data_IF_930103940919
#
_entry.id   IF_930103940919
#
_cell.length_a   1.000
_cell.length_b   1.000
_cell.length_c   1.000
_cell.angle_alpha   90.00
_cell.angle_beta   90.00
_cell.angle_gamma   90.00
#
_symmetry.space_group_name_H-M   'P 1'
#
loop_
_entity.id
_entity.type
_entity.pdbx_description
1 polymer ?
#
# COMPACT_ATOMS: atom_id res chain seq x y z
N UNK A 1 -33.10 23.92 -45.23
CA UNK A 1 -31.82 24.42 -45.04
C UNK A 1 -31.30 24.32 -43.69
N UNK A 2 -30.11 23.71 -43.08
CA UNK A 2 -29.71 24.02 -42.15
C UNK A 2 -29.71 22.44 -41.32
N UNK A 3 -28.21 21.78 -41.83
CA UNK A 3 -27.46 21.11 -41.24
C UNK A 3 -26.93 21.01 -40.27
N UNK A 4 -27.79 20.64 -38.92
CA UNK A 4 -27.11 20.60 -37.90
C UNK A 4 -25.93 19.15 -37.87
N UNK A 5 -24.89 20.14 -38.39
CA UNK A 5 -23.09 19.23 -38.43
C UNK A 5 -23.01 19.08 -36.64
N UNK A 6 -22.53 18.23 -35.97
CA UNK A 6 -22.30 18.19 -34.65
C UNK A 6 -20.82 18.84 -34.93
N UNK A 7 -20.46 19.84 -34.26
CA UNK A 7 -19.31 20.26 -33.72
C UNK A 7 -18.31 19.07 -32.53
N UNK A 8 -18.41 17.95 -33.46
CA UNK A 8 -17.37 16.99 -32.51
C UNK A 8 -16.26 17.80 -32.22
N UNK A 9 -16.24 18.36 -31.61
CA UNK A 9 -15.05 19.10 -30.79
C UNK A 9 -13.79 18.00 -30.93
N UNK A 10 -12.75 18.56 -31.90
CA UNK A 10 -11.40 17.83 -32.05
C UNK A 10 -10.90 17.83 -30.52
N UNK A 11 -10.02 16.96 -30.08
CA UNK A 11 -9.34 16.83 -28.90
C UNK A 11 -8.31 17.74 -29.48
N UNK A 12 -8.03 18.92 -28.23
CA UNK A 12 -6.74 19.72 -28.42
C UNK A 12 -5.42 19.10 -28.64
N UNK A 13 -4.44 20.04 -29.15
CA UNK A 13 -3.15 19.12 -29.47
C UNK A 13 -2.30 18.62 -28.23
N UNK A 14 -2.65 19.15 -27.31
CA UNK A 14 -1.82 18.96 -25.54
C UNK A 14 -2.52 17.27 -25.22
N UNK A 15 -3.94 17.06 -25.44
CA UNK A 15 -4.63 15.96 -25.23
C UNK A 15 -4.14 14.83 -25.92
N UNK A 16 -3.79 14.87 -27.94
CA UNK A 16 -3.58 14.16 -28.33
C UNK A 16 -1.85 13.54 -28.13
N UNK A 17 -1.34 14.79 -27.66
CA UNK A 17 -0.04 14.74 -27.43
C UNK A 17 0.22 13.28 -25.80
N UNK A 18 -0.88 13.66 -25.03
CA UNK A 18 -0.72 12.81 -24.13
C UNK A 18 -0.98 11.74 -24.27
N UNK A 19 -1.82 11.24 -24.92
CA UNK A 19 -2.46 10.22 -25.58
C UNK A 19 -1.32 9.25 -26.01
N UNK A 20 -0.93 9.81 -26.61
CA UNK A 20 0.45 9.58 -27.78
C UNK A 20 1.51 8.69 -26.93
N UNK A 21 2.11 9.72 -26.22
CA UNK A 21 2.64 9.80 -24.70
C UNK A 21 2.73 8.32 -23.95
N UNK A 22 1.26 8.18 -23.44
CA UNK A 22 0.87 7.05 -22.27
C UNK A 22 0.47 5.64 -23.36
N UNK A 23 0.22 6.09 -24.77
CA UNK A 23 0.51 4.71 -25.43
C UNK A 23 1.78 4.03 -26.09
N UNK A 24 2.51 4.88 -25.80
CA UNK A 24 4.07 4.49 -25.82
C UNK A 24 4.33 3.46 -25.92
N UNK A 25 5.38 2.79 -26.27
CA UNK A 25 5.99 1.44 -25.64
C UNK A 25 6.44 1.95 -24.44
N UNK A 26 7.07 2.63 -24.03
CA UNK A 26 7.31 3.04 -22.41
C UNK A 26 6.14 3.77 -21.41
N UNK A 27 5.43 4.02 -22.33
CA UNK A 27 4.41 4.10 -21.14
C UNK A 27 3.61 3.13 -21.34
N UNK A 28 3.12 1.97 -21.89
CA UNK A 28 2.60 1.01 -21.82
C UNK A 28 3.35 -0.23 -20.74
N UNK A 29 4.51 -0.04 -20.92
CA UNK A 29 5.41 -1.01 -20.20
C UNK A 29 5.41 -0.23 -18.58
N UNK A 30 5.40 1.22 -17.85
CA UNK A 30 4.97 1.46 -16.93
C UNK A 30 3.65 1.42 -16.83
N UNK A 31 2.63 1.43 -17.56
CA UNK A 31 1.08 0.98 -17.09
C UNK A 31 0.78 -0.61 -16.67
N UNK A 32 1.24 -1.38 -17.60
CA UNK A 32 1.81 -2.88 -17.14
C UNK A 32 2.08 -3.10 -16.00
N UNK A 33 3.68 -2.46 -15.62
CA UNK A 33 4.02 -2.75 -14.17
C UNK A 33 3.63 -2.52 -12.98
N UNK A 34 2.52 -1.36 -13.36
CA UNK A 34 1.74 -0.49 -11.96
C UNK A 34 0.59 -1.47 -11.83
N UNK A 35 0.03 -2.16 -12.91
CA UNK A 35 -1.56 -2.67 -13.13
C UNK A 35 -0.81 -4.17 -12.42
N UNK A 36 0.52 -4.85 -12.51
CA UNK A 36 0.97 -6.20 -11.90
C UNK A 36 1.42 -5.73 -10.44
N UNK A 37 1.71 -4.46 -9.82
CA UNK A 37 2.02 -4.32 -9.12
C UNK A 37 1.37 -4.86 -7.98
N UNK A 38 0.03 -4.42 -8.60
CA UNK A 38 -1.64 -4.95 -7.99
C UNK A 38 -1.27 -5.51 -7.16
N UNK A 39 -1.40 -6.53 -7.62
CA UNK A 39 -1.03 -8.25 -7.19
C UNK A 39 -0.41 -8.14 -6.00
N UNK A 40 0.96 -8.01 -5.82
CA UNK A 40 1.89 -7.90 -4.34
C UNK A 40 1.21 -7.02 -3.43
N UNK A 41 0.77 -5.79 -3.94
CA UNK A 41 0.66 -4.64 -3.27
C UNK A 41 -0.96 -4.91 -2.37
N UNK A 42 -1.47 -6.22 -3.07
CA UNK A 42 -3.59 -6.10 -2.20
C UNK A 42 -3.54 -7.33 -1.81
N UNK A 43 -2.47 -8.08 -1.62
CA UNK A 43 -2.20 -9.17 -1.11
C UNK A 43 -3.06 -9.73 0.27
N UNK A 44 -3.52 -10.62 0.85
CA UNK A 44 -4.10 -11.32 1.78
C UNK A 44 -2.61 -10.83 3.06
N UNK A 45 -3.24 -10.66 4.08
CA UNK A 45 -2.35 -11.16 5.56
C UNK A 45 -1.35 -12.43 4.86
N UNK A 46 -0.06 -12.39 4.91
CA UNK A 46 0.61 -13.60 4.88
C UNK A 46 2.15 -13.44 5.85
N UNK A 47 1.58 -12.32 7.02
CA UNK A 47 3.00 -12.43 8.28
C UNK A 47 2.49 -13.25 9.21
N UNK A 48 3.25 -14.08 9.51
CA UNK A 48 2.85 -15.15 10.53
C UNK A 48 2.50 -14.35 11.76
N UNK A 49 3.03 -13.48 12.35
CA UNK A 49 3.50 -12.89 13.53
C UNK A 49 1.82 -11.94 13.49
N UNK A 50 0.83 -11.58 12.30
CA UNK A 50 0.11 -10.79 12.89
C UNK A 50 -0.98 -11.03 13.68
N UNK A 51 -1.40 -12.44 13.65
CA UNK A 51 -2.29 -12.46 14.61
C UNK A 51 -1.68 -12.47 16.21
N UNK A 52 -0.41 -12.40 16.12
CA UNK A 52 -0.17 -12.29 17.60
C UNK A 52 -0.22 -10.49 17.51
N UNK A 53 0.34 -9.76 17.02
CA UNK A 53 -0.35 -8.26 16.94
C UNK A 53 -1.33 -7.64 16.93
N UNK A 54 -2.80 -8.35 16.47
CA UNK A 54 -3.97 -8.18 16.49
C UNK A 54 -4.64 -8.30 18.14
N UNK A 55 -4.06 -9.54 18.13
CA UNK A 55 -4.32 -10.23 19.32
C UNK A 55 -4.05 -9.26 20.80
N UNK A 56 -2.60 -8.84 21.07
CA UNK A 56 -2.15 -7.94 21.61
C UNK A 56 -2.52 -6.41 21.68
N UNK A 57 -3.15 -6.19 20.33
CA UNK A 57 -3.83 -5.03 20.09
C UNK A 57 -5.47 -5.32 20.62
N UNK A 58 -6.10 -5.83 20.62
CA UNK A 58 -7.68 -5.93 21.21
C UNK A 58 -7.06 -6.23 22.75
N UNK A 59 -6.49 -6.75 23.34
CA UNK A 59 -5.66 -6.97 24.75
C UNK A 59 -5.79 -5.82 25.08
N UNK A 60 -5.25 -4.74 24.52
CA UNK A 60 -4.49 -3.33 24.89
C UNK A 60 -5.72 -2.49 25.45
N UNK A 61 -6.99 -2.71 24.08
CA UNK A 61 -8.39 -2.23 23.99
C UNK A 61 -8.51 -2.25 25.09
N UNK A 62 -9.14 -3.47 25.58
CA UNK A 62 -9.96 -4.40 26.69
C UNK A 62 -9.52 -3.85 27.24
N UNK A 63 -7.73 -3.87 28.04
CA UNK A 63 -7.99 -3.41 29.92
C UNK A 63 -7.38 -2.22 29.81
N UNK A 64 -7.65 -1.40 28.70
CA UNK A 64 -7.70 0.04 28.76
C UNK A 64 -5.87 0.43 29.02
N UNK A 65 -5.00 -0.84 28.62
CA UNK A 65 -3.52 -0.31 29.63
C UNK A 65 -2.49 -1.32 28.21
N UNK A 66 -1.52 -0.86 28.35
CA UNK A 66 -0.49 -1.76 27.80
C UNK A 66 0.09 -3.06 28.40
N UNK A 67 0.27 -3.66 28.43
CA UNK A 67 0.72 -5.02 28.48
C UNK A 67 2.72 -5.02 28.93
N UNK A 68 2.34 -4.84 30.38
CA UNK A 68 3.91 -5.50 31.01
C UNK A 68 4.13 -6.55 30.99
N UNK A 69 3.78 -7.82 30.68
CA UNK A 69 3.82 -8.92 30.83
C UNK A 69 3.80 -9.85 29.55
N UNK A 70 4.27 -10.69 29.13
CA UNK A 70 3.68 -11.55 27.78
C UNK A 70 2.70 -12.54 28.00
N UNK A 71 1.42 -12.39 27.70
CA UNK A 71 0.70 -13.03 27.56
C UNK A 71 0.35 -14.82 26.69
N UNK A 72 1.48 -14.18 25.79
CA UNK A 72 1.66 -15.67 24.81
C UNK A 72 2.46 -16.71 25.13
N UNK A 73 3.47 -16.32 26.57
CA UNK A 73 4.03 -17.45 26.96
C UNK A 73 3.68 -18.41 27.29
N UNK A 74 3.81 -19.49 27.36
CA UNK A 74 3.42 -20.87 27.92
C UNK A 74 3.82 -21.16 29.12
N UNK A 75 5.60 -20.79 29.44
CA UNK A 75 5.76 -21.41 30.28
C UNK A 75 7.09 -20.51 31.58
N UNK A 76 6.68 -18.85 31.28
CA UNK A 76 7.54 -18.35 31.37
C UNK A 76 6.32 -17.31 31.90
N UNK A 77 5.68 -16.79 32.90
CA UNK A 77 4.42 -16.13 33.22
C UNK A 77 4.93 -14.87 33.58
N UNK A 78 5.52 -14.82 34.20
CA UNK A 78 6.29 -13.42 34.88
C UNK A 78 7.29 -12.51 33.73
N UNK A 79 7.13 -13.28 32.43
CA UNK A 79 8.26 -12.71 31.40
C UNK A 79 7.84 -11.59 31.12
N UNK A 80 8.64 -10.61 31.48
CA UNK A 80 8.76 -8.93 30.84
C UNK A 80 8.56 -8.87 29.44
N UNK A 81 7.79 -7.97 29.08
CA UNK A 81 7.53 -7.39 27.77
C UNK A 81 7.67 -6.63 27.16
N UNK A 82 8.61 -5.64 26.28
CA UNK A 82 8.31 -4.67 25.94
C UNK A 82 7.86 -4.48 24.53
N UNK A 83 6.97 -3.45 24.54
CA UNK A 83 6.01 -3.36 23.35
C UNK A 83 6.34 -2.17 22.46
N UNK A 84 7.32 -2.78 21.48
CA UNK A 84 7.82 -1.70 20.30
C UNK A 84 6.85 -0.90 19.71
N UNK A 85 6.14 -1.92 19.17
CA UNK A 85 4.83 -2.00 18.18
C UNK A 85 3.64 -1.51 18.75
N UNK A 86 3.28 -1.17 20.04
CA UNK A 86 1.84 -1.36 20.46
C UNK A 86 0.87 0.15 19.39
N UNK A 87 1.73 0.73 18.95
CA UNK A 87 0.81 1.60 18.26
C UNK A 87 0.29 1.06 17.22
N UNK A 88 1.08 -0.32 16.44
CA UNK A 88 0.59 -0.51 15.58
C UNK A 88 -0.27 -1.43 15.76
N UNK A 89 0.08 -2.06 16.88
CA UNK A 89 -1.15 -3.00 17.33
C UNK A 89 -2.43 -2.31 17.59
N UNK A 90 -2.78 -1.52 17.99
CA UNK A 90 -3.90 -0.72 18.75
C UNK A 90 -3.83 -0.41 17.66
N UNK A 91 -3.86 0.43 16.06
CA UNK A 91 -4.20 0.47 15.06
C UNK A 91 -4.98 -0.48 14.53
N UNK A 92 -3.74 -2.21 14.13
CA UNK A 92 -4.87 -3.34 13.85
C UNK A 92 -5.83 -3.68 14.66
N UNK A 93 -5.88 -3.45 15.86
CA UNK A 93 -7.25 -3.32 16.33
C UNK A 93 -8.51 -2.71 16.20
N UNK A 94 -8.44 -1.59 16.63
CA UNK A 94 -9.11 -0.79 15.93
C UNK A 94 -9.35 -0.54 14.32
N UNK A 95 -8.71 -0.94 13.57
CA UNK A 95 -9.20 -1.31 12.08
C UNK A 95 -9.94 -2.54 11.93
N UNK A 96 -9.81 -3.30 12.89
CA UNK A 96 -10.24 -5.09 12.21
C UNK A 96 -11.67 -4.64 12.93
N UNK A 97 -12.15 -3.64 13.53
CA UNK A 97 -12.84 -3.85 15.10
C UNK A 97 -14.05 -2.77 13.85
N UNK A 98 -13.40 -1.61 13.04
CA UNK A 98 -14.13 -1.11 12.26
C UNK A 98 -14.84 -1.76 10.90
N UNK A 99 -14.04 -2.70 10.45
CA UNK A 99 -14.25 -3.03 8.50
C UNK A 99 -13.77 -4.51 8.68
N UNK A 100 -13.10 -5.32 9.66
CA UNK A 100 -12.63 -6.38 9.57
C UNK A 100 -11.00 -6.58 9.18
N UNK A 101 -10.56 -7.76 8.48
CA UNK A 101 -9.33 -7.87 8.07
C UNK A 101 -9.31 -6.78 6.77
N UNK A 102 -10.57 -7.19 5.72
CA UNK A 102 -10.26 -6.50 5.07
C UNK A 102 -10.43 -4.92 4.67
N UNK A 103 -10.33 -4.31 5.75
CA UNK A 103 -9.97 -2.70 6.26
C UNK A 103 -8.61 -2.50 6.04
N UNK A 104 -7.91 -3.69 7.36
CA UNK A 104 -6.60 -3.63 7.55
C UNK A 104 -5.80 -3.94 6.20
N UNK A 105 -6.21 -4.62 5.03
CA UNK A 105 -5.19 -5.19 3.66
C UNK A 105 -5.80 -3.55 3.06
N UNK A 106 -6.65 -3.20 3.32
CA UNK A 106 -6.94 -2.47 2.17
C UNK A 106 -6.53 -0.57 2.40
N UNK A 107 -5.98 -0.51 3.86
CA UNK A 107 -5.78 -0.01 4.61
C UNK A 107 -4.26 0.62 4.16
N UNK A 108 -3.27 -0.54 4.73
CA UNK A 108 -2.09 -0.83 4.03
C UNK A 108 -1.62 -0.93 2.60
N UNK A 109 -2.70 -1.22 2.15
CA UNK A 109 -2.51 -1.17 0.22
C UNK A 109 -2.47 0.34 0.00
N UNK A 110 -3.34 1.28 0.44
CA UNK A 110 -3.53 2.42 0.43
C UNK A 110 -2.19 3.24 0.54
N UNK A 111 -1.71 3.21 1.74
CA UNK A 111 -0.35 3.31 2.22
C UNK A 111 0.75 3.00 1.36
N UNK A 112 1.28 1.83 0.82
CA UNK A 112 2.47 1.51 -0.05
C UNK A 112 1.78 1.97 -1.21
N UNK A 113 0.68 2.09 -1.92
CA UNK A 113 0.51 2.95 -3.47
C UNK A 113 0.95 4.41 -3.35
N UNK A 114 -0.20 5.06 -2.61
CA UNK A 114 0.80 6.71 -2.22
C UNK A 114 2.41 6.32 -1.77
N UNK A 115 2.68 5.94 -1.18
CA UNK A 115 4.35 5.71 -1.38
C UNK A 115 4.53 5.35 -2.36
N UNK A 116 4.01 4.84 -3.35
CA UNK A 116 4.69 4.56 -5.19
C UNK A 116 4.25 5.39 -5.93
N UNK A 117 3.10 6.02 -5.76
CA UNK A 117 2.55 7.45 -6.48
C UNK A 117 3.60 8.76 -6.17
N UNK A 118 3.64 8.97 -4.83
CA UNK A 118 4.38 9.96 -4.47
C UNK A 118 6.05 9.96 -4.63
N UNK A 119 6.67 8.71 -4.67
CA UNK A 119 8.10 8.50 -5.53
C UNK A 119 8.16 8.71 -6.84
N UNK A 120 7.09 7.89 -7.55
CA UNK A 120 7.21 8.18 -9.43
C UNK A 120 6.59 9.62 -9.61
N UNK A 121 5.68 10.30 -8.94
CA UNK A 121 5.76 11.75 -9.11
C UNK A 121 6.75 12.82 -9.14
N UNK A 122 7.74 12.30 -8.05
CA UNK A 122 8.85 13.30 -7.72
C UNK A 122 10.02 12.62 -9.03
N UNK A 123 10.10 11.37 -9.43
CA UNK A 123 11.47 11.09 -9.82
C UNK A 123 10.53 11.55 -11.61
N UNK A 124 9.31 11.34 -12.14
CA UNK A 124 8.56 11.52 -13.15
C UNK A 124 9.10 13.20 -13.55
N UNK A 125 9.16 13.95 -12.25
CA UNK A 125 9.71 15.28 -12.00
C UNK A 125 10.95 15.82 -12.40
N UNK A 126 12.29 14.74 -12.56
CA UNK A 126 13.00 15.13 -12.46
C UNK A 126 14.06 14.50 -13.75
N UNK A 127 13.15 13.39 -14.27
CA UNK A 127 13.43 12.67 -15.29
C UNK A 127 12.82 12.64 -16.78
N UNK A 128 11.40 12.48 -16.35
CA UNK A 128 10.23 12.49 -17.82
C UNK A 128 10.36 11.19 -18.60
N UNK A 129 11.27 9.90 -18.25
CA UNK A 129 11.97 8.61 -18.70
C UNK A 129 10.46 7.90 -18.08
N UNK A 130 9.33 7.81 -18.78
CA UNK A 130 8.81 6.68 -18.30
C UNK A 130 9.39 5.12 -18.26
N UNK A 131 10.52 4.71 -19.05
CA UNK A 131 10.55 3.25 -18.97
C UNK A 131 11.40 3.17 -17.90
N UNK A 132 12.71 4.29 -17.25
CA UNK A 132 13.35 4.08 -16.16
C UNK A 132 12.08 4.37 -14.57
N UNK A 133 11.15 4.85 -15.13
CA UNK A 133 10.28 4.93 -14.10
C UNK A 133 10.08 3.24 -13.72
N UNK A 134 9.32 3.07 -15.28
CA UNK A 134 8.32 1.51 -14.91
C UNK A 134 9.67 0.42 -14.22
N UNK A 135 10.93 0.44 -14.72
CA UNK A 135 11.97 -0.23 -14.07
C UNK A 135 12.54 -0.08 -12.57
N UNK A 136 12.59 1.13 -12.25
CA UNK A 136 12.71 1.66 -11.09
C UNK A 136 11.55 0.47 -10.04
N UNK A 137 9.96 0.82 -10.22
CA UNK A 137 9.04 0.62 -9.60
C UNK A 137 9.11 -1.07 -9.55
N UNK A 138 9.62 -1.75 -10.52
CA UNK A 138 9.61 -2.99 -11.34
C UNK A 138 10.63 -3.85 -10.07
N UNK A 139 11.66 -3.14 -9.87
CA UNK A 139 12.84 -3.28 -8.67
C UNK A 139 12.30 -3.09 -7.58
N UNK A 140 11.31 -1.79 -6.94
CA UNK A 140 11.11 -1.70 -5.89
C UNK A 140 10.28 -3.23 -5.49
N UNK A 141 9.33 -3.13 -6.41
CA UNK A 141 8.21 -4.18 -6.16
C UNK A 141 8.78 -5.94 -5.95
N UNK A 142 9.48 -6.07 -6.88
CA UNK A 142 10.47 -7.31 -6.33
C UNK A 142 10.91 -7.11 -4.90
N UNK A 143 11.68 -5.83 -4.87
CA UNK A 143 12.60 -5.61 -3.40
C UNK A 143 11.35 -6.15 -2.34
N UNK A 144 11.12 -5.18 -2.44
CA UNK A 144 9.76 -4.78 -1.33
C UNK A 144 8.79 -6.08 -0.83
N UNK A 145 8.49 -6.93 -1.75
CA UNK A 145 7.30 -7.74 -1.83
C UNK A 145 7.29 -8.35 -0.63
N UNK A 146 8.29 -8.84 0.32
CA UNK A 146 8.50 -9.55 1.58
C UNK A 146 8.46 -8.52 2.78
N UNK A 147 8.31 -7.58 2.54
CA UNK A 147 8.47 -6.16 3.19
C UNK A 147 6.90 -5.82 3.67
N UNK A 148 6.01 -5.35 2.42
CA UNK A 148 4.75 -5.06 2.06
C UNK A 148 3.99 -5.89 2.65
N UNK A 149 2.70 -5.25 3.63
CA UNK A 149 1.16 -6.07 3.88
C UNK A 149 0.87 -5.17 4.82
N UNK A 150 -0.08 -6.19 5.64
CA UNK A 150 -0.17 -5.11 6.74
C UNK A 150 1.02 -6.15 8.14
N UNK A 151 1.57 -5.28 8.26
CA UNK A 151 2.77 -5.44 9.15
C UNK A 151 3.22 -4.20 10.33
N UNK A 152 3.50 -4.78 11.33
CA UNK A 152 3.71 -3.75 12.42
C UNK A 152 4.74 -2.77 12.19
N UNK A 153 5.48 -3.39 11.56
CA UNK A 153 6.97 -2.17 11.12
C UNK A 153 6.35 -1.23 10.27
N UNK A 154 5.20 -1.43 9.30
CA UNK A 154 5.08 -0.39 8.34
C UNK A 154 4.52 0.69 9.18
N UNK A 155 4.17 1.06 10.12
CA UNK A 155 3.88 2.24 11.10
C UNK A 155 4.71 2.54 11.78
N UNK A 156 5.95 1.76 12.44
CA UNK A 156 6.69 1.76 13.57
C UNK A 156 8.28 1.70 12.96
#
# INVERSE_FOLDING_TARGET
>A
MRITAELRSKPSVARRQRIEELVSPSGLFLAAVLVLAIMPVTRTIQDPDFWWHLRAGQLMLDKAALLGTDPFTYTVASHQWTMHEWLSEVFFAVTQRAGGLGLIVLTFSVATWLGIVCVLLRAFARTGNRFALGLGVLVAVFAGNPIWGPRAQMLT
#
